data_IF_914556580720
#
_entry.id   IF_914556580720
#
_cell.length_a   1.000
_cell.length_b   1.000
_cell.length_c   1.000
_cell.angle_alpha   90.00
_cell.angle_beta   90.00
_cell.angle_gamma   90.00
#
_symmetry.space_group_name_H-M   'P 1'
#
loop_
_entity.id
_entity.type
_entity.pdbx_description
1 polymer ?
#
# COMPACT_ATOMS: atom_id res chain seq x y z
N UNK A 1 3.00 -21.57 -16.12
CA UNK A 1 3.43 -20.52 -16.97
C UNK A 1 4.18 -19.55 -16.03
N UNK A 2 5.18 -20.28 -14.97
CA UNK A 2 5.57 -19.27 -13.98
C UNK A 2 6.25 -19.68 -13.42
N UNK A 3 7.77 -20.84 -14.07
CA UNK A 3 8.87 -20.90 -13.35
C UNK A 3 10.28 -20.15 -13.76
N UNK A 4 10.10 -18.87 -14.48
CA UNK A 4 10.74 -18.49 -15.56
C UNK A 4 11.78 -17.00 -14.46
N UNK A 5 10.82 -16.51 -13.57
CA UNK A 5 10.90 -15.32 -12.85
C UNK A 5 11.41 -15.32 -11.06
N UNK A 6 11.34 -16.70 -10.53
CA UNK A 6 12.13 -16.53 -9.93
C UNK A 6 13.45 -16.77 -9.85
N UNK A 7 14.41 -16.93 -10.88
CA UNK A 7 15.98 -16.41 -10.60
C UNK A 7 15.99 -15.08 -10.50
N UNK A 8 14.94 -14.20 -10.90
CA UNK A 8 15.06 -13.13 -10.65
C UNK A 8 15.12 -12.11 -9.37
N UNK A 9 15.29 -12.88 -8.72
CA UNK A 9 14.74 -12.46 -6.53
C UNK A 9 16.75 -12.79 -6.35
N UNK A 10 16.62 -12.20 -5.42
CA UNK A 10 18.66 -12.48 -5.02
C UNK A 10 18.12 -13.16 -4.20
N UNK A 11 19.31 -14.31 -3.70
CA UNK A 11 19.07 -15.55 -2.64
C UNK A 11 18.24 -14.94 -1.14
N UNK A 12 18.46 -13.76 -1.04
CA UNK A 12 17.96 -13.15 0.44
C UNK A 12 16.58 -12.59 0.08
N UNK A 13 16.53 -12.32 -1.25
CA UNK A 13 14.62 -11.97 -1.08
C UNK A 13 13.94 -13.40 -1.29
N UNK A 14 14.46 -14.42 -2.02
CA UNK A 14 13.99 -16.02 -2.09
C UNK A 14 13.75 -16.01 -0.31
N UNK A 15 14.54 -16.79 -0.05
CA UNK A 15 14.61 -16.93 1.11
C UNK A 15 13.56 -16.15 2.34
N UNK A 16 13.51 -14.61 1.93
CA UNK A 16 12.21 -14.35 2.94
C UNK A 16 11.14 -14.89 2.61
N UNK A 17 10.72 -14.81 1.15
CA UNK A 17 9.52 -15.31 0.57
C UNK A 17 9.20 -16.98 1.11
N UNK A 18 10.54 -17.74 0.75
CA UNK A 18 10.14 -19.35 1.55
C UNK A 18 9.77 -18.79 3.37
N UNK A 19 10.55 -18.38 3.94
CA UNK A 19 10.31 -18.14 5.59
C UNK A 19 8.56 -17.51 5.68
N UNK A 20 8.29 -16.79 5.12
CA UNK A 20 7.02 -15.73 4.83
C UNK A 20 5.89 -17.33 4.61
N UNK A 21 6.18 -18.12 3.33
CA UNK A 21 5.42 -19.36 3.27
C UNK A 21 5.02 -19.83 4.19
N UNK A 22 6.15 -20.37 4.39
CA UNK A 22 6.23 -21.46 5.96
C UNK A 22 5.30 -21.01 7.00
N UNK A 23 5.34 -19.66 7.34
CA UNK A 23 4.86 -19.28 8.20
C UNK A 23 3.27 -19.55 8.21
N UNK A 24 2.94 -19.09 7.02
CA UNK A 24 1.45 -18.89 6.16
C UNK A 24 0.87 -20.30 6.09
N UNK A 25 1.64 -21.08 5.98
CA UNK A 25 1.44 -22.81 5.72
C UNK A 25 0.98 -23.05 6.88
N UNK A 26 2.15 -23.19 8.01
CA UNK A 26 1.86 -23.33 9.20
C UNK A 26 0.76 -22.62 10.35
N UNK A 27 0.27 -21.27 9.76
CA UNK A 27 -0.63 -20.78 10.58
C UNK A 27 -2.37 -20.72 9.51
N UNK A 28 -2.26 -21.10 8.44
CA UNK A 28 -3.15 -21.57 7.98
C UNK A 28 -3.79 -23.31 8.11
N UNK A 29 -3.21 -24.08 8.62
CA UNK A 29 -3.06 -25.06 8.24
C UNK A 29 -3.80 -25.35 10.08
N UNK A 30 -2.91 -24.55 11.01
CA UNK A 30 -3.21 -24.38 12.34
C UNK A 30 -4.78 -24.18 12.68
N UNK A 31 -5.42 -22.77 11.83
CA UNK A 31 -6.96 -22.31 11.90
C UNK A 31 -7.42 -23.81 11.45
N UNK A 32 -7.59 -24.21 9.93
CA UNK A 32 -8.54 -25.72 9.56
C UNK A 32 -8.20 -26.57 10.35
N UNK A 33 -7.65 -26.59 11.47
CA UNK A 33 -7.38 -27.75 12.38
C UNK A 33 -8.45 -27.73 13.58
N UNK A 34 -8.17 -26.22 14.04
CA UNK A 34 -9.28 -25.84 15.14
C UNK A 34 -10.16 -25.93 14.40
N UNK A 35 -10.70 -25.31 13.67
CA UNK A 35 -12.39 -25.36 12.91
C UNK A 35 -12.92 -26.84 12.58
N UNK A 36 -12.43 -27.45 12.68
CA UNK A 36 -12.43 -28.94 12.30
C UNK A 36 -12.81 -29.63 14.07
N UNK A 37 -11.44 -29.43 14.58
CA UNK A 37 -11.99 -29.86 16.36
C UNK A 37 -13.25 -28.94 17.06
N UNK A 38 -13.75 -27.49 16.81
CA UNK A 38 -14.53 -26.95 16.72
C UNK A 38 -16.04 -27.30 16.25
N UNK A 39 -16.36 -27.43 15.06
CA UNK A 39 -17.20 -28.48 14.44
C UNK A 39 -17.34 -29.79 14.90
N UNK A 40 -16.33 -30.82 15.60
CA UNK A 40 -16.57 -32.17 16.32
C UNK A 40 -16.77 -31.61 17.25
N UNK A 41 -16.52 -30.93 18.32
CA UNK A 41 -17.21 -30.31 19.98
C UNK A 41 -18.36 -30.10 19.13
N UNK A 42 -18.98 -29.14 18.43
CA UNK A 42 -20.62 -29.31 18.38
C UNK A 42 -20.74 -29.98 18.25
N UNK A 43 -20.66 -31.22 16.78
CA UNK A 43 -21.44 -32.18 16.74
C UNK A 43 -21.49 -32.97 18.00
N UNK A 44 -20.73 -33.19 18.63
CA UNK A 44 -20.85 -33.98 20.26
C UNK A 44 -21.42 -33.23 20.96
N UNK A 45 -21.27 -31.96 21.67
CA UNK A 45 -22.51 -30.91 21.87
C UNK A 45 -24.13 -31.36 21.57
N UNK A 46 -24.30 -31.20 20.29
CA UNK A 46 -25.83 -31.34 19.60
C UNK A 46 -26.31 -32.98 19.97
N UNK A 47 -25.39 -34.03 20.24
CA UNK A 47 -25.30 -35.65 19.95
C UNK A 47 -25.99 -35.27 21.47
N UNK A 48 -25.56 -34.62 22.60
CA UNK A 48 -25.23 -35.13 24.23
C UNK A 48 -26.66 -34.40 24.53
N UNK A 49 -26.78 -32.70 23.58
CA UNK A 49 -28.23 -31.98 24.46
C UNK A 49 -29.49 -32.82 23.80
N UNK A 50 -28.99 -33.72 22.37
CA UNK A 50 -29.76 -33.90 21.54
C UNK A 50 -30.61 -35.42 22.57
N UNK A 51 -29.87 -35.98 23.09
CA UNK A 51 -29.76 -36.98 24.43
C UNK A 51 -30.97 -36.11 25.18
N UNK A 52 -30.90 -35.26 25.73
CA UNK A 52 -31.59 -34.51 26.99
C UNK A 52 -32.43 -33.75 26.21
N UNK A 53 -33.18 -33.57 25.10
CA UNK A 53 -33.96 -32.89 25.03
C UNK A 53 -35.58 -32.41 25.30
N UNK A 54 -35.72 -33.71 26.55
CA UNK A 54 -36.69 -33.52 27.49
C UNK A 54 -36.38 -32.20 28.19
N UNK A 55 -34.90 -31.46 28.58
CA UNK A 55 -34.73 -30.75 29.69
C UNK A 55 -34.16 -29.01 28.98
N UNK A 56 -33.67 -29.39 28.05
CA UNK A 56 -33.09 -28.67 27.07
C UNK A 56 -34.02 -27.13 26.69
N UNK A 57 -33.77 -25.99 27.82
CA UNK A 57 -34.63 -25.10 27.16
C UNK A 57 -33.52 -24.28 26.34
N UNK A 58 -34.82 -23.18 25.46
CA UNK A 58 -33.69 -22.86 24.30
C UNK A 58 -33.03 -21.70 24.67
N UNK A 59 -32.33 -21.84 25.95
CA UNK A 59 -31.50 -20.71 26.51
C UNK A 59 -29.64 -21.05 26.28
N UNK A 60 -30.19 -22.85 25.84
CA UNK A 60 -28.64 -23.25 25.85
C UNK A 60 -28.45 -23.65 24.23
N UNK A 61 -29.40 -23.40 23.28
CA UNK A 61 -29.16 -23.33 22.05
C UNK A 61 -28.43 -22.43 21.25
N UNK A 62 -28.24 -20.96 22.23
CA UNK A 62 -27.56 -19.49 22.00
C UNK A 62 -26.02 -19.81 22.19
N UNK A 63 -25.78 -20.53 23.23
CA UNK A 63 -24.74 -20.17 23.60
C UNK A 63 -23.31 -21.36 23.41
N UNK A 64 -23.66 -22.57 22.14
CA UNK A 64 -22.76 -23.10 21.76
C UNK A 64 -21.73 -22.50 20.78
N UNK A 65 -20.49 -22.71 21.39
CA UNK A 65 -19.52 -22.04 20.13
C UNK A 65 -19.60 -23.04 18.65
N UNK A 66 -20.53 -22.09 18.05
CA UNK A 66 -20.53 -22.62 16.72
C UNK A 66 -19.88 -21.58 15.61
N UNK A 67 -18.53 -21.71 15.44
CA UNK A 67 -17.67 -20.74 14.54
C UNK A 67 -18.34 -21.52 13.22
N UNK A 68 -19.73 -20.17 12.79
CA UNK A 68 -20.18 -20.61 11.54
C UNK A 68 -19.24 -20.16 10.18
N UNK A 69 -19.57 -20.93 9.42
CA UNK A 69 -18.58 -20.83 7.77
C UNK A 69 -18.13 -19.11 7.65
N UNK A 70 -18.88 -18.34 7.67
CA UNK A 70 -18.86 -17.29 7.18
C UNK A 70 -17.44 -16.78 7.79
N UNK A 71 -17.60 -16.78 9.40
CA UNK A 71 -16.49 -16.72 10.44
C UNK A 71 -15.16 -16.98 10.26
N UNK A 72 -15.37 -18.50 9.56
CA UNK A 72 -14.08 -18.81 9.79
C UNK A 72 -13.35 -18.54 8.30
N UNK A 73 -14.32 -18.32 7.36
CA UNK A 73 -13.84 -17.64 6.10
C UNK A 73 -13.11 -16.29 6.42
N UNK A 74 -13.93 -15.61 7.13
CA UNK A 74 -13.22 -14.59 7.58
C UNK A 74 -12.13 -14.47 8.38
N UNK A 75 -11.77 -15.50 9.26
CA UNK A 75 -10.56 -15.53 9.78
C UNK A 75 -9.28 -15.65 8.28
N UNK A 76 -9.94 -16.91 7.64
CA UNK A 76 -8.65 -16.88 6.80
C UNK A 76 -8.64 -15.94 5.53
N UNK A 77 -9.69 -14.69 5.16
CA UNK A 77 -9.51 -13.96 4.30
C UNK A 77 -8.53 -13.02 4.95
N UNK A 78 -8.36 -12.66 6.44
CA UNK A 78 -7.42 -12.00 6.97
C UNK A 78 -6.11 -12.80 7.33
N UNK A 79 -5.88 -14.10 7.19
CA UNK A 79 -4.50 -15.11 7.19
C UNK A 79 -4.22 -14.67 5.78
N UNK A 80 -4.58 -14.69 4.59
CA UNK A 80 -4.16 -14.61 3.07
C UNK A 80 -3.59 -13.43 3.06
N UNK A 81 -4.11 -12.31 3.25
CA UNK A 81 -4.60 -11.02 3.44
C UNK A 81 -2.76 -10.13 4.21
N UNK A 82 -3.22 -11.16 5.38
CA UNK A 82 -1.87 -10.52 5.75
C UNK A 82 -0.87 -11.03 5.19
N UNK A 83 -0.65 -12.20 4.75
CA UNK A 83 0.93 -12.66 3.63
C UNK A 83 0.73 -11.91 2.64
N UNK A 84 -0.48 -11.82 1.97
CA UNK A 84 -0.16 -11.04 0.61
C UNK A 84 0.71 -9.57 1.39
N UNK A 85 0.07 -8.71 2.34
CA UNK A 85 0.77 -7.59 2.85
C UNK A 85 1.69 -7.65 3.05
N UNK A 86 2.38 -9.06 3.72
CA UNK A 86 3.71 -9.02 4.30
C UNK A 86 5.09 -9.16 3.73
N UNK A 87 4.47 -9.70 1.97
CA UNK A 87 5.62 -9.77 0.96
C UNK A 87 5.78 -8.90 0.15
N UNK A 88 4.63 -8.02 -0.14
CA UNK A 88 4.58 -6.86 -1.13
C UNK A 88 4.94 -5.25 0.09
N UNK A 89 4.67 -5.55 1.33
CA UNK A 89 5.62 -4.37 2.14
C UNK A 89 6.69 -4.61 2.25
N UNK A 90 7.32 -5.82 2.32
CA UNK A 90 8.76 -5.73 2.73
C UNK A 90 9.37 -5.42 1.17
N UNK A 91 9.33 -5.81 0.30
CA UNK A 91 9.59 -5.15 -1.10
C UNK A 91 9.65 -3.51 -1.26
N UNK A 92 8.60 -3.24 -0.94
CA UNK A 92 8.22 -1.48 -1.06
C UNK A 92 8.89 -1.26 -0.02
N UNK A 93 9.58 -2.07 0.95
CA UNK A 93 10.38 -1.14 2.00
C UNK A 93 11.92 -1.66 1.43
N UNK A 94 12.27 -2.52 1.07
CA UNK A 94 13.34 -2.78 1.06
C UNK A 94 14.18 -2.26 -0.77
N UNK A 95 13.09 -1.55 -1.23
CA UNK A 95 13.46 -0.87 -2.23
C UNK A 95 12.88 0.41 -2.92
N UNK A 96 12.21 0.40 -1.80
CA UNK A 96 11.19 2.03 -1.77
C UNK A 96 10.69 1.90 -3.35
N UNK A 97 9.44 0.76 -3.25
CA UNK A 97 8.76 1.06 -4.22
C UNK A 97 7.40 1.48 -3.80
N UNK A 98 6.01 1.95 -4.80
CA UNK A 98 5.01 2.04 -4.17
C UNK A 98 4.48 0.48 -4.83
N UNK A 99 4.19 -0.52 -4.47
CA UNK A 99 3.73 -1.59 -5.09
C UNK A 99 1.77 -1.49 -4.67
N UNK A 100 1.06 -1.61 -4.96
CA UNK A 100 0.07 -1.68 -4.56
C UNK A 100 -0.31 -2.99 -4.02
N UNK A 101 -1.47 -3.41 -2.68
CA UNK A 101 -1.44 -4.44 -2.06
C UNK A 101 -2.87 -4.63 -2.56
N UNK A 102 -2.74 -5.81 -3.16
CA UNK A 102 -4.02 -6.11 -3.73
C UNK A 102 -4.42 -7.22 -2.94
N UNK A 103 -5.91 -7.54 -2.70
CA UNK A 103 -6.68 -8.41 -1.87
C UNK A 103 -6.18 -10.20 -2.28
N UNK A 104 -6.85 -10.60 -1.10
CA UNK A 104 -6.76 -12.38 -1.95
C UNK A 104 -7.50 -12.71 -2.55
N UNK A 105 -8.75 -12.19 -3.62
CA UNK A 105 -9.30 -12.29 -4.85
C UNK A 105 -8.48 -12.04 -5.72
N UNK A 106 -7.14 -11.75 -5.64
CA UNK A 106 -6.38 -11.63 -6.95
C UNK A 106 -5.51 -12.93 -7.31
N UNK A 107 -5.17 -13.68 -5.92
CA UNK A 107 -5.13 -14.94 -5.86
C UNK A 107 -6.02 -16.33 -6.17
N UNK A 108 -6.95 -15.86 -5.77
CA UNK A 108 -8.04 -16.70 -5.64
C UNK A 108 -9.17 -16.71 -6.77
N UNK A 109 -9.32 -17.65 -7.40
CA UNK A 109 -10.25 -17.91 -8.10
C UNK A 109 -11.67 -17.85 -7.82
N UNK A 110 -12.58 -16.55 -7.66
CA UNK A 110 -13.72 -16.68 -6.88
C UNK A 110 -14.28 -16.72 -8.51
N UNK A 111 -15.56 -17.05 -8.66
CA UNK A 111 -16.77 -17.17 -9.22
C UNK A 111 -17.69 -16.40 -9.23
N UNK A 112 -18.30 -15.59 -9.91
CA UNK A 112 -19.27 -13.99 -10.06
C UNK A 112 -20.83 -14.48 -8.75
N UNK A 113 -20.77 -14.15 -8.21
CA UNK A 113 -22.15 -14.40 -7.38
C UNK A 113 -23.20 -13.21 -7.11
N UNK A 114 -22.72 -12.34 -7.37
CA UNK A 114 -23.84 -10.97 -7.17
C UNK A 114 -25.14 -11.42 -7.32
N UNK A 115 -26.08 -10.99 -6.47
CA UNK A 115 -27.46 -11.09 -6.65
C UNK A 115 -27.62 -10.22 -8.16
N UNK A 116 -29.00 -10.74 -8.55
CA UNK A 116 -30.09 -10.86 -9.27
C UNK A 116 -30.26 -8.91 -8.90
N UNK A 117 -30.14 -7.94 -10.01
CA UNK A 117 -30.61 -6.23 -9.71
C UNK A 117 -32.49 -6.67 -9.84
N UNK A 118 -33.39 -6.58 -8.75
CA UNK A 118 -34.45 -6.31 -9.16
C UNK A 118 -34.69 -5.10 -9.13
N UNK A 119 -35.21 -4.42 -10.53
CA UNK A 119 -35.27 -3.08 -10.99
C UNK A 119 -37.00 -2.59 -10.30
N UNK A 120 -38.14 -3.38 -10.29
CA UNK A 120 -39.26 -3.28 -9.67
C UNK A 120 -39.28 -4.02 -8.57
N UNK A 121 -40.88 -3.80 -7.82
CA UNK A 121 -40.97 -4.56 -6.30
C UNK A 121 -41.02 -6.02 -7.04
N UNK A 122 -41.14 -7.32 -6.17
CA UNK A 122 -41.44 -8.54 -6.38
C UNK A 122 -42.85 -8.40 -6.36
N UNK A 123 -43.93 -7.17 -5.99
CA UNK A 123 -45.53 -7.47 -5.80
C UNK A 123 -45.46 -7.12 -7.23
N UNK A 124 -44.98 -6.58 -8.43
CA UNK A 124 -45.40 -6.50 -9.33
C UNK A 124 -44.77 -7.08 -10.70
N UNK A 125 -44.03 -8.27 -10.12
CA UNK A 125 -43.51 -9.44 -11.10
C UNK A 125 -44.70 -10.16 -11.20
N UNK A 126 -44.65 -10.66 -13.04
CA UNK A 126 -45.61 -11.64 -13.07
C UNK A 126 -45.28 -13.34 -12.20
N UNK A 127 -45.83 -14.15 -12.25
CA UNK A 127 -45.39 -15.24 -11.22
C UNK A 127 -44.19 -16.01 -12.21
N UNK A 128 -44.33 -15.99 -13.64
CA UNK A 128 -43.16 -16.70 -14.27
C UNK A 128 -41.24 -15.81 -13.98
N UNK A 129 -41.98 -14.09 -14.00
CA UNK A 129 -40.83 -13.57 -13.33
C UNK A 129 -40.69 -13.62 -11.90
N UNK A 130 -41.40 -14.47 -11.23
CA UNK A 130 -41.19 -14.47 -9.87
C UNK A 130 -40.17 -15.74 -9.63
N UNK A 131 -40.45 -16.68 -10.42
CA UNK A 131 -40.30 -18.04 -10.63
C UNK A 131 -38.50 -17.79 -11.68
N UNK A 132 -38.60 -17.42 -12.18
CA UNK A 132 -36.91 -17.23 -12.92
C UNK A 132 -35.90 -16.24 -12.00
N UNK A 133 -36.59 -15.01 -11.29
CA UNK A 133 -35.99 -14.62 -9.87
C UNK A 133 -35.58 -15.46 -8.83
N UNK A 134 -36.51 -16.37 -8.30
CA UNK A 134 -36.16 -17.49 -7.43
C UNK A 134 -35.10 -18.42 -7.61
N UNK A 135 -34.88 -18.72 -8.93
CA UNK A 135 -34.11 -19.77 -9.67
C UNK A 135 -32.70 -19.19 -9.75
N UNK A 136 -32.40 -17.83 -10.01
CA UNK A 136 -31.06 -17.15 -10.29
C UNK A 136 -30.60 -16.60 -8.45
N UNK A 137 -31.61 -16.69 -7.55
CA UNK A 137 -31.32 -16.15 -6.33
C UNK A 137 -30.69 -17.56 -5.61
N UNK A 138 -31.26 -18.80 -5.47
CA UNK A 138 -30.27 -20.22 -5.36
C UNK A 138 -29.46 -20.44 -5.91
N UNK A 139 -29.12 -20.11 -7.43
CA UNK A 139 -28.13 -20.24 -8.26
C UNK A 139 -26.76 -19.07 -7.44
N UNK A 140 -27.35 -18.59 -6.86
CA UNK A 140 -26.47 -17.24 -6.80
C UNK A 140 -25.99 -17.26 -5.01
N UNK A 141 -27.09 -17.84 -4.40
CA UNK A 141 -26.60 -18.54 -2.98
C UNK A 141 -25.36 -19.61 -2.82
N UNK A 142 -25.97 -20.68 -4.04
CA UNK A 142 -25.22 -21.86 -3.90
C UNK A 142 -23.42 -21.67 -4.27
N UNK A 143 -23.44 -20.15 -5.21
CA UNK A 143 -22.28 -20.14 -5.79
C UNK A 143 -21.58 -18.98 -4.65
N UNK A 144 -22.04 -18.18 -3.51
CA UNK A 144 -21.65 -17.95 -2.56
C UNK A 144 -21.16 -19.11 -1.60
N UNK A 145 -21.88 -20.09 -1.57
CA UNK A 145 -21.31 -20.85 -0.33
C UNK A 145 -19.96 -21.74 -0.86
N UNK A 146 -19.98 -21.97 -2.21
CA UNK A 146 -19.23 -22.64 -3.35
C UNK A 146 -17.96 -21.40 -3.01
N UNK A 147 -17.84 -20.17 -3.26
CA UNK A 147 -16.90 -18.88 -2.80
C UNK A 147 -16.60 -19.27 -1.61
N UNK A 148 -17.20 -19.12 -0.13
CA UNK A 148 -16.66 -19.61 0.97
C UNK A 148 -16.00 -20.60 0.68
N UNK A 149 -15.91 -21.82 0.74
CA UNK A 149 -15.29 -22.75 0.75
C UNK A 149 -13.78 -22.87 0.07
N UNK A 150 -13.73 -22.31 -0.93
CA UNK A 150 -12.62 -21.62 -2.28
C UNK A 150 -12.09 -20.82 -1.37
N UNK A 151 -12.10 -20.10 -0.59
CA UNK A 151 -11.70 -19.20 0.21
C UNK A 151 -10.97 -19.79 1.38
N UNK A 152 -11.46 -20.38 1.53
CA UNK A 152 -11.34 -21.20 3.45
C UNK A 152 -10.55 -22.33 3.10
N UNK A 153 -10.47 -23.25 1.92
CA UNK A 153 -9.50 -24.27 1.40
C UNK A 153 -8.43 -23.47 0.37
N UNK A 154 -8.02 -22.48 -0.01
CA UNK A 154 -7.45 -21.73 -0.75
C UNK A 154 -5.84 -21.73 -0.04
N UNK A 155 -4.87 -21.93 -0.98
CA UNK A 155 -3.61 -21.73 -0.50
C UNK A 155 -2.76 -20.69 -1.65
N UNK A 156 -2.69 -19.33 -1.51
CA UNK A 156 -1.45 -18.24 -1.99
C UNK A 156 -0.52 -18.55 -1.97
N UNK A 157 0.81 -19.01 -3.22
CA UNK A 157 1.69 -19.50 -3.11
C UNK A 157 2.83 -18.28 -3.33
N UNK A 158 3.81 -17.97 -2.81
CA UNK A 158 3.89 -16.43 -2.98
C UNK A 158 4.80 -16.34 -4.05
N UNK A 159 4.99 -17.37 -5.20
CA UNK A 159 5.50 -17.54 -6.31
C UNK A 159 4.39 -16.14 -7.22
N UNK A 160 2.94 -16.53 -7.11
CA UNK A 160 2.07 -15.19 -7.96
C UNK A 160 2.27 -14.17 -7.52
N UNK A 161 2.57 -13.72 -5.91
CA UNK A 161 2.85 -12.25 -5.56
C UNK A 161 3.72 -11.90 -5.64
N UNK A 162 4.60 -12.72 -6.00
CA UNK A 162 6.22 -12.38 -6.79
C UNK A 162 6.06 -12.43 -8.54
N UNK A 163 5.27 -12.60 -9.47
CA UNK A 163 5.03 -12.68 -10.46
C UNK A 163 3.82 -11.11 -10.71
N UNK A 164 3.17 -10.67 -9.89
CA UNK A 164 2.44 -9.06 -9.08
C UNK A 164 3.50 -8.34 -9.21
N UNK A 165 4.83 -8.38 -8.36
CA UNK A 165 5.49 -7.37 -8.19
C UNK A 165 6.62 -7.57 -9.44
N UNK A 166 7.09 -8.01 -10.23
CA UNK A 166 7.58 -8.04 -11.49
C UNK A 166 6.77 -7.70 -12.64
N UNK A 167 5.42 -7.85 -12.72
CA UNK A 167 4.42 -7.33 -13.65
C UNK A 167 4.17 -5.72 -13.67
N UNK A 168 4.38 -5.35 -11.82
CA UNK A 168 4.49 -3.89 -11.81
C UNK A 168 5.93 -3.11 -12.11
N UNK A 169 6.97 -4.15 -12.04
CA UNK A 169 7.82 -3.49 -12.25
C UNK A 169 8.07 -3.57 -14.03
N UNK A 170 7.56 -3.83 -14.75
CA UNK A 170 7.20 -4.00 -15.79
C UNK A 170 8.43 -4.23 -17.21
N UNK A 171 9.23 -5.00 -16.50
CA UNK A 171 10.58 -5.52 -17.14
C UNK A 171 11.94 -4.11 -16.70
N UNK A 172 11.07 -3.37 -16.23
CA UNK A 172 12.71 -2.64 -15.47
C UNK A 172 13.35 -3.45 -14.00
N UNK A 173 14.45 -3.03 -13.83
CA UNK A 173 14.70 -3.43 -12.22
C UNK A 173 14.56 -2.91 -11.32
N UNK A 174 14.52 -3.23 -9.86
CA UNK A 174 13.73 -2.63 -8.83
C UNK A 174 14.23 -1.30 -8.75
N UNK A 175 15.96 -0.80 -8.97
CA UNK A 175 16.50 0.60 -9.33
C UNK A 175 15.45 1.14 -10.19
N UNK A 176 16.02 0.70 -11.14
CA UNK A 176 15.53 1.69 -12.73
C UNK A 176 13.77 1.96 -12.44
N UNK A 177 13.00 1.27 -12.04
CA UNK A 177 11.93 1.67 -11.23
C UNK A 177 11.09 2.67 -10.30
N UNK A 178 12.11 2.45 -9.38
CA UNK A 178 12.40 3.16 -8.63
C UNK A 178 12.40 4.91 -9.11
N UNK A 179 13.51 4.62 -9.71
CA UNK A 179 14.02 5.79 -10.34
C UNK A 179 13.13 6.70 -11.04
N UNK A 180 12.09 5.89 -12.40
CA UNK A 180 11.21 6.41 -12.71
C UNK A 180 9.85 6.64 -11.82
N UNK A 181 9.24 5.94 -11.38
CA UNK A 181 8.80 6.92 -10.31
C UNK A 181 9.06 8.17 -9.59
N UNK A 182 10.22 8.24 -9.19
CA UNK A 182 10.73 9.08 -8.70
C UNK A 182 10.60 10.66 -9.99
N UNK A 183 10.90 10.15 -11.02
CA UNK A 183 10.97 11.28 -11.92
C UNK A 183 9.18 11.60 -12.29
N UNK A 184 8.50 10.58 -12.39
CA UNK A 184 7.08 11.35 -12.56
C UNK A 184 6.33 11.32 -11.38
N UNK A 185 6.80 11.19 -9.97
CA UNK A 185 6.37 12.18 -9.48
C UNK A 185 6.53 13.47 -8.74
N UNK A 186 7.46 13.92 -9.38
CA UNK A 186 7.97 15.07 -9.88
C UNK A 186 7.60 15.75 -10.87
N UNK A 187 7.11 15.31 -11.89
CA UNK A 187 7.22 15.92 -12.79
C UNK A 187 5.66 16.42 -12.83
N UNK A 188 4.96 15.29 -12.78
CA UNK A 188 3.52 15.67 -12.02
C UNK A 188 3.02 16.59 -11.16
N UNK A 189 3.81 16.81 -10.38
CA UNK A 189 4.17 17.53 -8.66
C UNK A 189 4.45 19.27 -9.29
N UNK A 190 5.49 19.13 -10.77
CA UNK A 190 5.53 20.25 -10.62
C UNK A 190 5.22 20.90 -12.10
N UNK A 191 4.30 20.31 -12.54
CA UNK A 191 3.99 20.78 -14.04
C UNK A 191 3.44 22.28 -14.56
N UNK A 192 3.71 23.03 -13.26
CA UNK A 192 3.30 24.33 -12.79
C UNK A 192 3.99 25.29 -12.30
N UNK A 193 4.84 24.61 -12.38
CA UNK A 193 5.87 25.52 -10.86
C UNK A 193 7.23 25.75 -11.66
N UNK A 194 7.63 27.15 -11.22
CA UNK A 194 8.59 27.88 -11.83
C UNK A 194 10.32 27.75 -11.43
N UNK A 195 11.04 27.16 -12.39
CA UNK A 195 12.19 27.14 -11.34
C UNK A 195 13.24 27.82 -12.00
N UNK A 196 14.30 27.88 -12.07
CA UNK A 196 15.73 28.83 -12.25
C UNK A 196 16.73 28.25 -12.02
N UNK A 197 17.85 27.92 -12.84
CA UNK A 197 18.87 28.01 -12.52
C UNK A 197 19.98 28.71 -12.69
N UNK A 198 21.17 28.79 -11.53
CA UNK A 198 21.53 30.33 -11.92
C UNK A 198 23.47 29.50 -11.33
N UNK A 199 24.47 29.42 -12.11
CA UNK A 199 25.31 28.11 -11.97
C UNK A 199 24.95 27.41 -11.24
N UNK A 200 25.22 26.95 -9.83
CA UNK A 200 25.53 25.68 -8.75
C UNK A 200 24.28 25.86 -8.19
N UNK A 201 22.87 27.42 -7.97
CA UNK A 201 22.13 27.06 -7.15
C UNK A 201 20.29 26.90 -8.40
N UNK A 202 19.52 26.08 -7.98
CA UNK A 202 18.38 25.72 -8.57
C UNK A 202 17.26 26.48 -7.11
N UNK A 203 16.56 27.26 -7.96
CA UNK A 203 15.68 28.15 -7.35
C UNK A 203 14.50 27.60 -7.97
N UNK A 204 13.18 26.45 -7.26
CA UNK A 204 12.36 26.76 -6.85
C UNK A 204 11.18 27.47 -6.54
N UNK A 205 10.03 28.40 -7.76
CA UNK A 205 9.22 29.22 -6.89
C UNK A 205 8.18 28.40 -6.30
N UNK A 206 7.05 29.22 -5.70
CA UNK A 206 5.98 28.64 -4.89
C UNK A 206 5.90 26.81 -4.59
N UNK A 207 6.71 26.29 -4.07
CA UNK A 207 7.04 24.83 -3.70
C UNK A 207 6.16 24.72 -2.49
N UNK A 208 6.77 25.79 -1.50
CA UNK A 208 6.44 25.82 0.01
C UNK A 208 5.62 26.46 0.08
N UNK A 209 4.36 26.14 0.96
CA UNK A 209 3.00 26.49 1.03
C UNK A 209 3.55 27.42 2.21
N UNK A 210 3.45 28.74 2.46
CA UNK A 210 3.50 29.61 3.80
C UNK A 210 1.71 30.29 4.04
N UNK A 211 1.94 30.46 4.88
CA UNK A 211 0.40 31.33 5.15
C UNK A 211 0.71 32.07 6.75
N UNK A 212 0.17 33.25 6.92
CA UNK A 212 0.76 34.19 7.92
C UNK A 212 -0.68 33.80 8.90
N UNK A 213 -0.63 33.59 10.31
CA UNK A 213 -1.09 33.26 11.31
C UNK A 213 -1.90 34.68 11.59
N UNK A 214 -3.30 34.06 12.85
CA UNK A 214 -3.76 35.53 12.89
C UNK A 214 -3.00 36.33 14.37
N UNK A 215 -1.91 36.07 14.00
CA UNK A 215 -0.98 36.23 15.23
C UNK A 215 0.21 37.36 14.10
N UNK A 216 0.67 37.55 12.91
CA UNK A 216 1.11 37.64 12.11
C UNK A 216 2.37 36.53 11.80
N UNK A 217 2.47 35.86 12.40
CA UNK A 217 3.11 35.37 12.11
C UNK A 217 3.06 34.06 10.67
N UNK A 218 4.39 34.08 10.27
CA UNK A 218 4.68 33.22 9.43
C UNK A 218 4.67 31.60 9.44
N UNK A 219 3.39 30.91 8.84
CA UNK A 219 3.98 29.59 8.90
C UNK A 219 4.24 28.64 7.49
N UNK A 220 5.14 28.05 7.68
CA UNK A 220 5.38 27.10 6.38
C UNK A 220 4.67 26.09 6.84
N UNK A 221 4.09 25.44 5.47
CA UNK A 221 3.53 23.56 5.51
C UNK A 221 4.69 22.87 4.92
N UNK A 222 5.25 22.10 5.11
CA UNK A 222 6.47 21.29 4.52
C UNK A 222 5.61 20.10 3.93
N UNK A 223 4.60 19.59 4.72
CA UNK A 223 3.13 18.59 4.26
C UNK A 223 3.26 18.66 3.19
N UNK A 224 3.48 19.02 1.94
CA UNK A 224 2.64 18.77 0.87
C UNK A 224 3.71 18.05 -0.79
N UNK A 225 2.56 17.07 -1.29
CA UNK A 225 3.32 15.86 -1.75
C UNK A 225 4.64 16.68 -3.06
N UNK A 226 4.22 17.82 -3.38
CA UNK A 226 5.26 18.20 -4.53
C UNK A 226 6.47 18.73 -3.83
N UNK A 227 6.50 19.21 -2.81
CA UNK A 227 7.97 19.64 -1.87
C UNK A 227 8.65 17.78 -1.77
N UNK A 228 7.97 16.84 -0.85
CA UNK A 228 7.99 16.07 -0.98
C UNK A 228 8.79 14.91 -2.27
N UNK A 229 8.11 14.94 -3.07
CA UNK A 229 8.21 14.83 -4.37
C UNK A 229 9.66 15.00 -5.00
N UNK A 230 9.83 16.36 -4.81
CA UNK A 230 11.57 16.74 -5.18
C UNK A 230 12.56 17.02 -4.08
N UNK A 231 12.05 16.81 -2.76
CA UNK A 231 13.19 15.88 -1.80
C UNK A 231 13.00 14.18 -1.89
N UNK A 232 12.59 13.75 -2.13
CA UNK A 232 13.09 12.48 -2.68
C UNK A 232 13.69 12.64 -3.94
N UNK A 233 13.46 13.02 -4.91
CA UNK A 233 14.15 13.30 -6.10
C UNK A 233 16.00 13.43 -6.02
N UNK A 234 16.16 14.53 -5.05
CA UNK A 234 17.50 15.04 -4.37
C UNK A 234 18.21 14.04 -3.76
N UNK A 235 17.22 13.54 -2.83
CA UNK A 235 17.55 12.27 -2.08
C UNK A 235 18.66 11.19 -3.10
N UNK A 236 17.82 10.68 -3.83
CA UNK A 236 17.78 9.72 -4.78
C UNK A 236 19.29 9.92 -5.80
N UNK A 237 18.96 11.21 -5.94
CA UNK A 237 20.00 11.89 -6.71
C UNK A 237 21.37 12.39 -6.46
N UNK A 238 21.04 12.45 -4.77
CA UNK A 238 22.32 12.32 -4.15
C UNK A 238 23.23 11.39 -4.08
N UNK A 239 22.34 9.98 -3.60
CA UNK A 239 22.78 8.67 -3.38
C UNK A 239 22.71 7.51 -3.49
N UNK A 240 21.57 7.65 -4.71
CA UNK A 240 20.79 6.47 -5.04
C UNK A 240 19.93 5.38 -4.56
N UNK A 241 19.37 6.09 -3.70
CA UNK A 241 18.75 5.98 -2.52
C UNK A 241 17.35 6.15 -2.46
N UNK A 242 16.19 5.97 -2.39
CA UNK A 242 14.94 6.59 -1.93
C UNK A 242 14.52 6.87 -0.70
N UNK A 243 15.39 6.43 0.17
CA UNK A 243 15.16 6.31 1.61
C UNK A 243 15.79 7.87 2.09
N UNK A 244 14.73 8.42 3.03
CA UNK A 244 15.41 9.90 3.76
C UNK A 244 16.41 10.29 4.26
N UNK A 245 17.32 8.94 4.59
CA UNK A 245 18.15 8.97 5.89
C UNK A 245 19.45 10.26 5.53
N UNK A 246 19.63 10.32 4.59
CA UNK A 246 20.69 11.24 4.15
C UNK A 246 20.97 12.92 4.52
N UNK A 247 19.98 13.14 5.20
CA UNK A 247 19.52 14.60 5.65
C UNK A 247 19.09 14.29 7.54
N UNK A 248 20.67 13.74 7.94
CA UNK A 248 20.02 13.41 9.05
C UNK A 248 19.33 14.28 10.70
N UNK A 249 18.17 13.31 10.41
CA UNK A 249 17.38 14.12 11.74
C UNK A 249 16.77 15.54 11.44
N UNK A 250 17.19 15.99 10.97
CA UNK A 250 16.97 17.28 10.74
C UNK A 250 16.01 17.20 9.58
N UNK A 251 15.75 17.13 8.11
CA UNK A 251 14.72 17.44 7.10
C UNK A 251 13.60 16.00 7.82
N UNK A 252 14.08 14.95 8.42
CA UNK A 252 12.93 13.65 8.86
C UNK A 252 12.26 14.75 9.80
N UNK A 253 12.58 15.32 10.80
CA UNK A 253 11.56 16.64 11.52
C UNK A 253 11.00 17.23 10.39
N UNK A 254 11.12 18.00 9.65
CA UNK A 254 10.26 18.81 8.32
C UNK A 254 9.14 18.13 7.96
N UNK A 255 9.63 16.69 7.32
CA UNK A 255 8.79 15.83 6.19
C UNK A 255 7.96 15.32 6.96
N UNK A 256 7.86 14.84 8.57
CA UNK A 256 6.90 14.21 9.55
C UNK A 256 6.07 15.16 9.90
N UNK A 257 6.63 16.83 9.98
CA UNK A 257 5.15 17.30 10.70
C UNK A 257 4.13 18.08 9.62
N UNK A 258 3.24 18.18 9.70
CA UNK A 258 2.08 19.20 9.15
C UNK A 258 1.98 20.32 9.70
N UNK A 259 2.85 20.36 10.76
CA UNK A 259 2.82 22.04 11.59
C UNK A 259 4.10 22.09 12.28
N UNK A 260 5.31 22.99 12.06
CA UNK A 260 6.27 22.74 13.05
C UNK A 260 5.64 23.92 14.13
N UNK A 261 5.61 23.77 15.57
CA UNK A 261 5.48 24.08 16.68
C UNK A 261 6.64 25.74 16.48
N UNK A 262 6.23 26.46 17.46
CA UNK A 262 6.30 27.88 17.84
C UNK A 262 7.96 27.87 18.03
N UNK A 263 8.31 26.79 18.87
CA UNK A 263 9.84 26.82 19.17
C UNK A 263 11.02 26.26 18.39
N UNK A 264 10.28 25.01 17.24
CA UNK A 264 11.17 24.51 16.03
C UNK A 264 10.59 25.88 14.64
N UNK A 265 10.21 26.77 14.67
CA UNK A 265 10.02 27.67 13.76
C UNK A 265 11.47 28.51 13.40
N UNK A 266 11.90 28.66 14.38
CA UNK A 266 13.12 29.50 14.67
C UNK A 266 14.29 28.71 13.89
N UNK A 267 15.27 29.78 12.56
CA UNK A 267 15.94 28.73 11.77
C UNK A 267 15.59 28.51 10.83
N UNK A 268 14.18 28.20 10.47
CA UNK A 268 13.83 27.71 9.40
C UNK A 268 13.96 28.26 8.40
N UNK A 269 14.04 29.75 8.33
CA UNK A 269 13.87 30.86 7.31
C UNK A 269 15.98 30.67 6.87
N UNK A 270 16.66 30.29 8.07
CA UNK A 270 18.23 30.33 7.55
C UNK A 270 18.23 29.50 6.44
N UNK A 271 20.13 29.70 5.91
CA UNK A 271 20.38 28.15 5.39
C UNK A 271 21.53 27.48 6.31
N UNK A 272 20.78 26.28 5.83
CA UNK A 272 20.62 24.59 6.19
C UNK A 272 21.52 23.99 5.57
N UNK A 273 22.78 23.42 6.15
CA UNK A 273 23.53 22.66 5.65
C UNK A 273 22.78 20.98 5.17
N UNK A 274 23.53 20.66 4.00
CA UNK A 274 22.81 19.35 3.57
C UNK A 274 24.39 18.17 3.66
N UNK A 275 23.65 17.48 3.96
CA UNK A 275 24.95 16.39 4.53
C UNK A 275 25.15 16.00 3.14
N UNK A 276 24.75 15.88 2.07
CA UNK A 276 24.89 15.03 0.68
C UNK A 276 25.90 14.98 0.48
N UNK A 277 26.72 14.66 -0.82
CA UNK A 277 27.55 14.61 -1.68
C UNK A 277 27.66 15.88 -3.02
N UNK A 278 26.68 15.64 -3.27
CA UNK A 278 25.83 16.22 -4.62
C UNK A 278 25.21 17.85 -3.91
N UNK A 279 23.99 17.37 -3.25
CA UNK A 279 23.76 18.66 -2.47
C UNK A 279 23.91 19.01 -1.47
N UNK A 280 24.56 20.56 -1.57
CA UNK A 280 25.54 21.14 -0.40
C UNK A 280 24.74 22.06 0.62
N UNK A 281 23.65 22.26 0.61
CA UNK A 281 22.73 23.18 1.46
C UNK A 281 21.60 23.56 0.66
N UNK A 282 20.47 24.55 1.86
CA UNK A 282 19.11 24.85 0.93
C UNK A 282 18.62 25.98 2.07
N UNK A 283 17.87 26.69 1.29
CA UNK A 283 16.80 27.75 1.84
C UNK A 283 15.77 27.75 1.76
N UNK A 284 15.03 28.25 2.41
CA UNK A 284 13.08 28.36 2.30
C UNK A 284 13.20 29.77 2.80
N UNK A 285 12.52 30.41 2.01
CA UNK A 285 11.39 31.61 2.33
C UNK A 285 10.27 31.89 2.73
N UNK A 286 10.03 32.67 3.00
CA UNK A 286 9.00 33.09 3.39
C UNK A 286 7.51 33.49 2.37
N UNK A 287 8.22 34.42 1.36
CA UNK A 287 7.19 33.70 -0.45
C UNK A 287 7.32 32.39 -0.91
N UNK A 288 7.38 31.43 -0.13
CA UNK A 288 7.01 29.69 -0.41
C UNK A 288 8.37 29.38 -1.88
N UNK A 289 9.43 30.45 -1.82
CA UNK A 289 10.99 29.96 -2.71
C UNK A 289 11.27 29.21 -1.98
N UNK A 290 12.55 28.02 -2.28
CA UNK A 290 13.17 27.02 -2.26
C UNK A 290 14.38 27.47 -2.94
N UNK A 291 15.61 27.61 -2.64
CA UNK A 291 16.86 27.78 -3.11
C UNK A 291 17.97 26.37 -2.62
N UNK A 292 17.83 26.02 -3.52
CA UNK A 292 18.92 24.77 -3.26
C UNK A 292 20.32 24.72 -4.13
N UNK A 293 21.33 24.25 -3.27
CA UNK A 293 22.56 24.43 -4.03
C UNK A 293 23.74 23.43 -4.04
N UNK A 294 23.77 22.93 -5.41
CA UNK A 294 24.86 21.61 -5.62
C UNK A 294 26.06 22.08 -5.30
N UNK A 295 27.15 21.16 -5.07
CA UNK A 295 28.61 21.30 -5.16
C UNK A 295 29.09 21.89 -6.39
N UNK A 296 28.19 21.82 -7.45
CA UNK A 296 28.60 21.95 -8.90
C UNK A 296 27.56 22.43 -9.37
N UNK A 297 27.71 23.22 -10.47
CA UNK A 297 26.71 23.94 -12.00
C UNK A 297 26.55 22.48 -12.61
N UNK A 298 27.56 21.69 -12.96
CA UNK A 298 27.12 19.89 -13.60
C UNK A 298 25.89 19.60 -12.45
N UNK A 299 26.38 19.58 -11.70
CA UNK A 299 25.28 18.75 -10.90
C UNK A 299 23.41 19.32 -10.68
N UNK A 300 23.64 20.29 -10.45
CA UNK A 300 22.27 21.57 -10.91
C UNK A 300 21.93 21.35 -11.96
N UNK A 301 22.42 21.32 -13.02
CA UNK A 301 21.89 20.95 -14.33
C UNK A 301 21.64 19.65 -14.92
N UNK A 302 22.11 18.41 -14.39
CA UNK A 302 21.84 17.44 -14.64
C UNK A 302 20.56 16.91 -13.68
N UNK A 303 20.37 18.02 -12.61
CA UNK A 303 19.36 17.19 -11.53
C UNK A 303 18.13 17.83 -12.05
N UNK A 304 17.84 19.02 -13.08
CA UNK A 304 17.20 19.84 -13.26
C UNK A 304 16.51 19.31 -15.09
N UNK A 305 17.61 18.83 -15.95
CA UNK A 305 17.25 17.76 -16.82
C UNK A 305 16.58 16.45 -16.74
N UNK A 306 17.36 15.81 -15.47
CA UNK A 306 16.24 14.80 -15.35
C UNK A 306 15.54 13.94 -14.42
N UNK A 307 15.43 15.68 -13.31
CA UNK A 307 14.09 15.56 -13.05
C UNK A 307 13.06 16.62 -12.96
N UNK A 308 13.35 17.51 -13.56
CA UNK A 308 12.47 19.01 -13.74
C UNK A 308 12.15 19.38 -15.11
N UNK A 309 12.55 18.47 -16.16
CA UNK A 309 12.44 18.65 -17.60
C UNK A 309 13.40 19.75 -17.91
N UNK A 310 14.40 19.90 -17.55
CA UNK A 310 14.77 21.19 -17.89
C UNK A 310 15.41 20.64 -19.54
N UNK A 311 14.75 21.78 -20.64
CA UNK A 311 15.27 21.52 -22.14
C UNK A 311 16.58 22.49 -22.39
N UNK A 312 17.69 22.74 -22.85
CA UNK A 312 18.48 23.89 -23.10
C UNK A 312 17.47 24.04 -24.50
N UNK A 313 17.61 25.99 -24.19
CA UNK A 313 17.24 26.63 -25.36
C UNK A 313 18.54 26.80 -26.21
N UNK A 314 18.85 25.99 -26.99
CA UNK A 314 19.71 26.63 -28.12
C UNK A 314 20.11 27.41 -28.57
#
# INVERSE_FOLDING_TARGET
MSTIQYTRLSMEDQKFCEIQQKLYDSTRNHFLSMFVDMETLHQQELTFYGRMKKYADRVYQQNLISMDKKKQTEVMEKVHNHFIKTIISFFNRKYGLAIQIHSYERYISLQNSAEPVLHNRISSLTEEEKQIYREEMKRCRKQKEKNLYEVLFARIDYPLIVDDIFSYLGGFSFQEKVEQEIKENVEAGLSYVKYNIQSKKLTIKNLVYSKTDLWGEYEICLDNEKYKAVLRALTFFDSGKKQFNIYDGWLERFVSFSYIGKKEKEGIFDEHLALGKKVVKFKYFKNGRWDIVFDSGVHALSFAKEYLGYKEVI
#
